data_IF_117794994250
#
_entry.id   IF_117794994250
#
_cell.length_a   1.000
_cell.length_b   1.000
_cell.length_c   1.000
_cell.angle_alpha   90.00
_cell.angle_beta   90.00
_cell.angle_gamma   90.00
#
_symmetry.space_group_name_H-M   'P 1'
#
loop_
_entity.id
_entity.type
_entity.pdbx_description
1 polymer ?
#
# COMPACT_ATOMS: atom_id res chain seq x y z
N UNK A 1 13.11 -7.09 11.77
CA UNK A 1 13.44 -8.00 10.80
C UNK A 1 12.61 -6.74 9.57
N UNK A 2 13.36 -6.03 8.43
CA UNK A 2 12.79 -5.18 7.79
C UNK A 2 11.21 -5.63 7.03
N UNK A 3 10.34 -4.51 6.97
CA UNK A 3 9.18 -4.99 6.36
C UNK A 3 9.47 -4.72 4.80
N UNK A 4 8.63 -5.91 4.25
CA UNK A 4 8.40 -5.45 2.62
C UNK A 4 7.43 -5.95 2.53
N UNK A 5 6.15 -4.65 1.72
CA UNK A 5 5.04 -5.14 1.01
C UNK A 5 4.86 -5.68 -0.14
N UNK A 6 6.07 -5.34 -0.84
CA UNK A 6 6.40 -5.90 -2.00
C UNK A 6 7.37 -7.02 -2.35
N UNK A 7 8.02 -8.07 -3.21
CA UNK A 7 8.77 -8.39 -3.28
C UNK A 7 9.87 -7.70 -4.47
N UNK A 8 11.18 -8.22 -4.80
CA UNK A 8 12.27 -7.56 -5.67
C UNK A 8 11.24 -8.20 -6.99
N UNK A 9 10.91 -9.53 -6.98
CA UNK A 9 10.39 -9.74 -8.59
C UNK A 9 9.46 -8.57 -8.76
N UNK A 10 7.92 -8.52 -7.88
CA UNK A 10 6.98 -7.59 -8.36
C UNK A 10 8.19 -6.14 -8.64
N UNK A 11 9.14 -5.52 -8.14
CA UNK A 11 9.60 -4.50 -8.82
C UNK A 11 10.15 -4.45 -9.73
N UNK A 12 10.53 -5.68 -10.18
CA UNK A 12 11.31 -6.04 -11.55
C UNK A 12 10.04 -5.72 -12.53
N UNK A 13 9.37 -5.62 -12.47
CA UNK A 13 8.08 -5.43 -13.59
C UNK A 13 7.86 -4.02 -13.78
N UNK A 14 8.21 -3.42 -13.08
CA UNK A 14 8.04 -1.84 -13.28
C UNK A 14 9.10 -1.21 -13.41
N UNK A 15 10.62 -1.74 -13.60
CA UNK A 15 11.74 -1.06 -13.77
C UNK A 15 11.98 -1.22 -15.33
N UNK A 16 12.34 -0.31 -15.73
CA UNK A 16 12.83 -0.26 -17.54
C UNK A 16 13.21 -1.33 -17.50
N UNK A 17 12.93 -1.68 -19.14
CA UNK A 17 13.51 -2.42 -19.88
C UNK A 17 14.81 -2.75 -19.84
N UNK A 18 16.11 -1.63 -19.73
CA UNK A 18 17.67 -1.88 -19.81
C UNK A 18 18.04 -1.93 -18.03
N UNK A 19 17.57 -2.05 -17.41
CA UNK A 19 17.90 -2.72 -16.25
C UNK A 19 17.88 -3.95 -15.83
N UNK A 20 18.97 -4.68 -15.45
CA UNK A 20 19.04 -6.25 -15.22
C UNK A 20 19.49 -6.32 -13.70
N UNK A 21 18.17 -7.30 -13.28
CA UNK A 21 18.55 -7.44 -11.58
C UNK A 21 19.64 -8.57 -11.79
N UNK A 22 20.36 -8.54 -10.48
CA UNK A 22 21.17 -9.43 -10.29
C UNK A 22 20.69 -11.07 -10.40
N UNK A 23 20.87 -11.95 -11.23
CA UNK A 23 20.13 -13.34 -11.42
C UNK A 23 19.83 -13.63 -12.52
N UNK A 24 19.56 -12.49 -13.09
CA UNK A 24 18.93 -12.55 -14.59
C UNK A 24 19.78 -12.75 -15.67
N UNK A 25 20.10 -13.82 -16.53
CA UNK A 25 21.29 -13.75 -17.33
C UNK A 25 20.35 -12.77 -18.66
N UNK A 26 20.69 -11.56 -19.00
CA UNK A 26 20.57 -10.88 -20.17
C UNK A 26 21.34 -11.94 -21.48
N UNK A 27 20.80 -12.07 -21.89
CA UNK A 27 20.85 -12.38 -23.81
C UNK A 27 21.35 -11.09 -24.05
N UNK A 28 23.12 -11.09 -24.30
CA UNK A 28 23.58 -9.96 -24.82
C UNK A 28 22.87 -9.11 -26.47
N UNK A 29 22.28 -9.08 -26.28
CA UNK A 29 21.76 -8.29 -27.40
C UNK A 29 22.67 -6.51 -27.87
N UNK A 30 23.40 -7.10 -29.27
CA UNK A 30 24.36 -5.94 -29.72
C UNK A 30 23.98 -5.06 -30.01
N UNK A 31 22.85 -4.12 -29.86
CA UNK A 31 21.83 -2.90 -30.09
C UNK A 31 22.09 -2.26 -28.86
N UNK A 32 22.17 -2.55 -27.67
CA UNK A 32 21.55 -1.98 -26.48
C UNK A 32 22.96 -2.09 -25.78
N UNK A 33 23.64 -0.62 -25.44
CA UNK A 33 24.48 -0.02 -24.21
C UNK A 33 24.40 -1.23 -23.04
N UNK A 34 25.59 -1.70 -22.59
CA UNK A 34 25.47 -2.81 -21.52
C UNK A 34 24.48 -2.36 -20.54
N UNK A 35 23.89 -3.25 -20.12
CA UNK A 35 22.15 -3.10 -19.55
C UNK A 35 23.10 -2.36 -18.18
N UNK A 36 22.36 -1.29 -17.05
CA UNK A 36 22.68 -1.16 -15.82
C UNK A 36 22.39 -2.76 -15.01
N UNK A 37 23.32 -3.13 -13.74
CA UNK A 37 22.74 -4.44 -13.48
C UNK A 37 22.11 -3.74 -11.82
N UNK A 38 21.02 -3.87 -11.36
CA UNK A 38 20.75 -3.50 -10.38
C UNK A 38 20.76 -4.53 -9.57
N UNK A 39 21.27 -4.60 -8.04
CA UNK A 39 21.72 -5.67 -7.09
C UNK A 39 20.63 -5.11 -6.55
N UNK A 40 20.28 -7.10 -5.70
CA UNK A 40 19.14 -7.32 -5.13
C UNK A 40 18.91 -6.34 -3.63
N UNK A 41 20.41 -6.29 -3.32
CA UNK A 41 20.37 -5.48 -2.08
C UNK A 41 20.15 -3.97 -1.92
N UNK A 42 20.08 -3.07 -3.31
CA UNK A 42 19.42 -2.63 -3.46
C UNK A 42 18.39 -2.09 -3.62
N UNK A 43 17.63 -2.85 -4.15
CA UNK A 43 16.41 -3.07 -4.76
C UNK A 43 15.77 -3.14 -3.51
N UNK A 44 16.32 -4.11 -2.30
CA UNK A 44 15.64 -4.42 -1.26
C UNK A 44 15.70 -2.83 -0.22
N UNK A 45 16.60 -2.20 -0.26
CA UNK A 45 16.59 -0.98 0.62
C UNK A 45 15.88 -0.21 -0.45
N UNK A 46 15.38 -0.22 -1.34
CA UNK A 46 14.18 0.99 -2.06
C UNK A 46 12.99 0.14 -1.49
N UNK A 47 12.84 -1.21 -1.26
CA UNK A 47 11.27 -1.77 -0.98
C UNK A 47 11.24 -1.42 0.14
N UNK A 48 12.00 -1.03 1.48
CA UNK A 48 11.79 -0.81 2.89
C UNK A 48 11.50 0.49 2.86
N UNK A 49 11.69 1.50 2.04
CA UNK A 49 11.86 2.52 1.95
C UNK A 49 10.64 2.63 1.51
N UNK A 50 9.94 2.34 0.62
CA UNK A 50 8.50 2.49 -0.15
C UNK A 50 7.82 1.89 1.10
N UNK A 51 7.76 0.79 1.50
CA UNK A 51 7.23 0.22 2.72
C UNK A 51 6.91 1.19 3.85
N UNK A 52 8.12 2.00 4.22
CA UNK A 52 7.94 3.17 5.78
C UNK A 52 7.26 4.06 4.94
N UNK A 53 7.48 4.35 3.59
CA UNK A 53 6.58 5.87 3.56
C UNK A 53 5.00 5.60 2.92
N UNK A 54 4.68 4.38 2.54
CA UNK A 54 3.21 3.36 2.78
C UNK A 54 2.48 3.45 4.43
N UNK A 55 3.34 2.72 5.44
CA UNK A 55 3.26 3.58 6.49
C UNK A 55 3.02 4.63 6.88
N UNK A 56 3.69 5.58 6.72
CA UNK A 56 3.39 7.41 6.98
C UNK A 56 2.19 7.33 6.90
N UNK A 57 1.66 7.60 5.44
CA UNK A 57 0.46 7.68 5.16
C UNK A 57 -0.26 7.10 5.52
N UNK A 58 -0.47 5.69 5.88
CA UNK A 58 -1.71 5.26 5.88
C UNK A 58 -1.65 4.90 7.43
N UNK A 59 -0.92 5.55 8.59
CA UNK A 59 -0.72 5.68 9.89
C UNK A 59 -1.72 6.19 10.63
N UNK A 60 -2.80 7.28 10.08
CA UNK A 60 -4.01 8.48 10.06
C UNK A 60 -4.72 7.00 10.21
N UNK A 61 -5.21 5.91 9.06
CA UNK A 61 -6.40 5.28 9.04
C UNK A 61 -6.27 4.04 9.93
N UNK A 62 -5.07 3.31 9.55
CA UNK A 62 -4.45 1.91 9.64
C UNK A 62 -3.75 1.88 11.43
N UNK A 63 -3.77 0.47 11.76
CA UNK A 63 -3.20 0.33 12.53
C UNK A 63 -2.03 -0.46 11.38
N UNK A 64 -0.70 0.09 11.60
CA UNK A 64 0.61 -0.23 10.78
C UNK A 64 1.66 -0.75 11.77
N UNK A 65 2.38 -1.63 10.90
CA UNK A 65 2.31 -2.47 9.92
C UNK A 65 1.12 -3.00 9.66
N UNK A 66 0.42 -2.64 8.13
CA UNK A 66 -0.29 -3.65 7.44
C UNK A 66 -0.23 -5.32 7.89
N UNK A 67 -1.65 -6.03 8.43
CA UNK A 67 -1.35 -7.47 8.48
C UNK A 67 -1.00 -8.05 6.99
N UNK A 68 -0.37 -9.26 6.78
CA UNK A 68 -0.83 -10.17 5.90
C UNK A 68 -2.27 -10.94 5.75
N UNK A 69 -2.57 -11.47 5.04
CA UNK A 69 -3.93 -12.13 5.50
C UNK A 69 -3.69 -13.39 3.95
N UNK A 70 -4.20 -14.43 4.58
CA UNK A 70 -4.02 -15.62 4.22
C UNK A 70 -5.29 -15.68 2.87
N UNK A 71 -5.09 -15.42 1.80
CA UNK A 71 -6.14 -15.48 0.44
C UNK A 71 -5.36 -16.54 -0.24
N UNK A 72 -6.39 -17.43 -0.21
CA UNK A 72 -6.50 -18.83 -0.71
C UNK A 72 -5.03 -20.08 -0.76
N UNK A 73 -4.24 -19.73 0.42
CA UNK A 73 -3.19 -20.55 1.08
C UNK A 73 -2.11 -19.56 0.89
N UNK A 74 -2.07 -19.23 0.17
CA UNK A 74 -0.27 -17.52 0.48
C UNK A 74 -0.77 -16.76 1.44
N UNK A 75 0.02 -15.81 1.89
CA UNK A 75 0.33 -14.95 2.85
C UNK A 75 0.74 -13.80 2.09
N UNK A 76 -0.26 -12.58 1.65
CA UNK A 76 -0.26 -11.36 1.18
C UNK A 76 -0.69 -10.25 1.61
N UNK A 77 -0.20 -9.53 1.55
CA UNK A 77 -0.84 -8.02 1.68
C UNK A 77 -2.27 -7.89 0.94
N UNK A 78 -2.99 -7.00 1.35
CA UNK A 78 -4.09 -6.51 0.54
C UNK A 78 -3.86 -5.68 -0.05
N UNK A 79 -4.77 -6.04 -1.55
CA UNK A 79 -4.61 -5.49 -2.88
C UNK A 79 -5.15 -3.66 -2.15
N UNK A 80 -4.52 -2.47 -2.90
CA UNK A 80 -3.27 -2.65 -3.94
C UNK A 80 -2.12 -2.07 -3.60
N UNK A 81 -2.04 -2.50 -2.10
CA UNK A 81 -0.84 -2.52 -1.52
C UNK A 81 0.70 -2.80 -2.06
N UNK A 82 1.11 -4.19 -2.13
CA UNK A 82 1.93 -4.93 -3.05
C UNK A 82 2.59 -3.74 -4.22
N UNK A 83 1.66 -3.85 -5.64
CA UNK A 83 1.66 -3.35 -6.65
C UNK A 83 2.19 -1.44 -6.31
N UNK A 84 1.90 -1.31 -5.27
CA UNK A 84 2.00 0.12 -5.07
C UNK A 84 3.61 0.72 -5.06
N UNK A 85 3.79 -0.35 -3.95
CA UNK A 85 4.79 -0.98 -3.07
C UNK A 85 6.19 -0.33 -4.11
N UNK A 86 5.75 -1.34 -5.05
CA UNK A 86 6.59 -2.29 -6.42
C UNK A 86 6.80 -1.04 -7.01
N UNK A 87 5.72 0.24 -7.58
CA UNK A 87 5.86 1.43 -8.20
C UNK A 87 6.77 2.18 -7.40
N UNK A 88 6.62 2.35 -6.12
CA UNK A 88 7.26 3.16 -5.55
C UNK A 88 8.86 3.44 -5.13
N UNK A 89 9.52 1.88 -5.25
CA UNK A 89 10.12 1.26 -4.86
C UNK A 89 11.39 1.49 -6.54
N UNK A 90 10.32 1.32 -7.53
CA UNK A 90 11.61 0.84 -8.58
C UNK A 90 11.54 3.04 -9.14
N UNK A 91 10.55 3.23 -8.80
CA UNK A 91 10.63 4.90 -9.02
C UNK A 91 11.69 5.14 -7.82
N UNK A 92 12.09 4.81 -7.00
CA UNK A 92 13.22 5.45 -5.76
C UNK A 92 14.24 5.03 -6.69
N UNK A 93 14.76 3.93 -7.14
CA UNK A 93 15.53 3.28 -7.64
C UNK A 93 16.07 4.03 -8.31
N UNK A 94 15.20 3.92 -9.87
CA UNK A 94 15.23 4.81 -10.79
C UNK A 94 15.77 6.36 -10.70
N UNK A 95 15.10 7.19 -9.79
CA UNK A 95 15.54 8.73 -9.50
C UNK A 95 16.85 8.60 -8.90
N UNK A 96 17.68 7.80 -7.65
CA UNK A 96 19.03 7.97 -7.10
C UNK A 96 19.81 7.12 -8.23
N UNK A 97 19.80 5.60 -8.52
CA UNK A 97 20.70 5.05 -9.39
C UNK A 97 21.04 5.59 -10.30
N UNK A 98 20.14 6.99 -10.83
CA UNK A 98 20.58 7.05 -12.48
C UNK A 98 20.14 8.57 -12.06
N UNK A 99 20.92 8.83 -10.92
CA UNK A 99 21.19 10.31 -10.90
C UNK A 99 22.47 10.55 -12.00
N UNK A 100 22.63 11.46 -13.03
CA UNK A 100 23.55 12.10 -13.97
C UNK A 100 23.32 11.33 -15.55
N UNK A 101 22.65 10.19 -15.82
CA UNK A 101 22.02 10.30 -17.15
C UNK A 101 21.22 11.10 -17.42
N UNK A 102 21.13 11.82 -18.50
CA UNK A 102 20.46 12.68 -18.85
C UNK A 102 19.13 11.75 -19.20
N UNK A 103 18.20 10.77 -18.56
CA UNK A 103 17.25 9.86 -18.53
C UNK A 103 15.63 10.35 -18.25
N UNK A 104 15.36 10.97 -18.54
CA UNK A 104 13.98 11.56 -18.14
C UNK A 104 13.01 10.10 -18.30
N UNK A 105 12.48 10.23 -16.92
CA UNK A 105 11.11 8.82 -17.31
C UNK A 105 10.26 9.17 -18.29
N UNK A 106 10.06 8.29 -18.58
CA UNK A 106 8.78 7.87 -19.25
C UNK A 106 7.37 8.55 -19.08
N UNK A 107 6.57 9.10 -20.19
CA UNK A 107 5.28 9.05 -19.43
C UNK A 107 4.28 8.04 -19.08
N UNK A 108 4.84 7.22 -19.54
CA UNK A 108 3.61 5.77 -18.81
C UNK A 108 5.11 5.10 -17.34
N UNK A 109 5.65 6.17 -17.22
CA UNK A 109 6.33 5.51 -15.63
C UNK A 109 6.17 6.94 -14.38
N UNK A 110 5.84 8.38 -15.44
CA UNK A 110 4.96 9.01 -14.54
C UNK A 110 3.43 8.46 -14.23
N UNK A 111 3.00 8.67 -14.95
CA UNK A 111 1.86 7.44 -14.83
C UNK A 111 1.26 6.87 -13.73
N UNK A 112 2.27 5.72 -14.43
CA UNK A 112 2.32 4.62 -12.68
C UNK A 112 2.50 4.47 -11.80
N UNK A 113 3.71 6.30 -11.40
CA UNK A 113 3.87 7.03 -10.09
C UNK A 113 2.58 7.94 -9.20
N UNK A 114 2.32 8.38 -10.26
CA UNK A 114 0.95 9.06 -10.08
C UNK A 114 -0.16 8.62 -9.71
N UNK A 115 -0.61 7.19 -10.25
CA UNK A 115 -1.34 6.32 -10.09
C UNK A 115 -1.49 5.92 -8.55
N UNK A 116 -0.02 5.57 -8.41
CA UNK A 116 0.24 5.07 -6.89
C UNK A 116 0.04 6.00 -6.05
N UNK A 117 0.83 7.11 -6.08
CA UNK A 117 0.44 8.30 -4.98
C UNK A 117 -0.87 8.54 -4.81
N UNK A 118 -2.10 8.49 -6.27
CA UNK A 118 -3.24 8.78 -6.07
C UNK A 118 -4.24 7.68 -4.83
N UNK A 119 -3.90 6.00 -5.54
CA UNK A 119 -4.17 5.22 -5.09
C UNK A 119 -3.56 5.25 -3.18
N UNK A 120 -3.15 5.54 -3.04
CA UNK A 120 -2.71 5.91 -1.16
C UNK A 120 -3.48 6.62 -0.54
N UNK A 121 -3.60 7.79 -1.31
CA UNK A 121 -4.32 9.07 -0.52
C UNK A 121 -5.99 8.92 -0.70
N UNK A 122 -6.37 7.91 -2.07
CA UNK A 122 -7.88 7.56 -1.64
C UNK A 122 -7.33 6.43 -0.66
N UNK A 123 -7.02 5.53 -0.26
CA UNK A 123 -6.94 5.02 0.66
C UNK A 123 -6.66 5.82 2.32
N UNK A 124 -5.94 6.77 1.92
CA UNK A 124 -5.98 7.48 3.14
C UNK A 124 -7.08 8.24 3.49
N UNK A 125 -7.55 9.13 2.71
CA UNK A 125 -9.21 9.74 2.75
C UNK A 125 -10.25 8.54 3.32
N UNK A 126 -10.16 7.06 2.97
CA UNK A 126 -11.57 6.24 3.29
C UNK A 126 -12.36 5.77 2.58
N UNK A 127 -11.65 6.36 1.36
CA UNK A 127 -12.35 6.03 -0.24
C UNK A 127 -12.51 4.41 -0.74
N UNK A 128 -10.86 4.03 -0.54
CA UNK A 128 -10.91 2.44 -0.57
C UNK A 128 -10.23 1.69 0.86
N UNK A 129 -11.14 0.74 0.85
CA UNK A 129 -10.77 0.46 1.77
C UNK A 129 -9.78 -0.98 1.94
N UNK A 130 -9.15 -0.93 2.95
CA UNK A 130 -7.88 -2.27 2.61
C UNK A 130 -8.62 -3.80 3.40
N UNK A 131 -9.22 -4.15 2.74
CA UNK A 131 -9.72 -5.77 3.10
C UNK A 131 -8.92 -6.34 4.07
N UNK A 132 -9.69 -6.52 5.48
CA UNK A 132 -8.66 -7.54 6.94
C UNK A 132 -7.38 -6.70 7.34
N UNK A 133 -7.92 -5.59 7.37
CA UNK A 133 -7.16 -4.05 8.26
C UNK A 133 -7.89 -3.68 9.09
N UNK A 134 -7.25 -3.56 10.15
CA UNK A 134 -8.15 -2.57 11.15
C UNK A 134 -8.31 -1.01 11.21
N UNK A 135 -9.08 -0.57 10.71
CA UNK A 135 -9.17 0.71 10.06
C UNK A 135 -9.53 1.69 11.94
N UNK A 136 -8.29 2.40 12.19
CA UNK A 136 -8.83 3.26 13.61
C UNK A 136 -9.16 4.29 14.05
N UNK A 137 -9.35 4.97 12.77
CA UNK A 137 -10.48 5.84 12.35
C UNK A 137 -12.12 5.60 12.63
N UNK A 138 -12.14 4.83 12.09
CA UNK A 138 -14.12 4.02 12.10
C UNK A 138 -14.38 3.54 13.46
N UNK A 139 -13.38 3.07 14.45
CA UNK A 139 -13.83 2.30 15.64
C UNK A 139 -13.98 3.46 16.46
N UNK A 140 -13.34 4.59 16.29
CA UNK A 140 -13.63 5.91 17.08
C UNK A 140 -15.16 6.41 17.21
N UNK A 141 -15.45 6.25 15.81
CA UNK A 141 -16.91 6.99 14.90
C UNK A 141 -18.32 6.39 15.69
N UNK A 142 -17.92 4.72 15.64
CA UNK A 142 -18.66 3.91 15.60
C UNK A 142 -19.29 3.89 17.57
N UNK A 143 -18.07 3.92 17.82
CA UNK A 143 -18.22 4.25 19.53
C UNK A 143 -18.48 5.33 20.20
N UNK A 144 -18.50 6.67 19.59
CA UNK A 144 -19.21 7.54 20.08
C UNK A 144 -20.62 7.83 19.47
N UNK A 145 -21.11 6.98 18.56
CA UNK A 145 -22.40 7.51 18.03
C UNK A 145 -23.36 6.53 18.84
N UNK A 146 -22.52 5.10 19.86
CA UNK A 146 -23.39 4.41 20.32
C UNK A 146 -23.67 4.44 21.54
N UNK A 147 -22.57 5.91 22.37
CA UNK A 147 -22.92 6.40 23.43
C UNK A 147 -23.94 7.10 23.58
N UNK A 148 -24.24 7.71 22.63
CA UNK A 148 -25.54 9.17 22.23
C UNK A 148 -27.16 8.37 22.21
N UNK A 149 -27.51 7.62 22.26
CA UNK A 149 -28.72 6.85 22.15
C UNK A 149 -29.67 7.00 23.62
N UNK A 150 -30.48 7.78 24.31
CA UNK A 150 -30.87 7.44 25.38
C UNK A 150 -32.06 6.52 25.09
N UNK A 151 -31.88 5.70 26.06
CA UNK A 151 -32.92 4.47 25.86
C UNK A 151 -34.01 5.37 26.83
N UNK A 152 -34.93 5.51 25.84
CA UNK A 152 -36.25 6.11 26.34
C UNK A 152 -37.08 5.09 26.89
N UNK A 153 -36.78 5.35 28.64
CA UNK A 153 -37.83 3.88 29.30
C UNK A 153 -39.26 4.17 28.73
N UNK A 154 -39.76 3.18 28.68
CA UNK A 154 -41.20 3.00 28.07
C UNK A 154 -41.45 3.25 29.41
N UNK A 155 -42.39 4.33 29.68
CA UNK A 155 -43.76 4.07 30.83
C UNK A 155 -44.65 3.29 30.59
N UNK A 156 -44.46 2.80 31.04
CA UNK A 156 -45.71 1.28 31.59
C UNK A 156 -46.86 1.55 32.14
N UNK A 157 -47.82 2.48 30.97
CA UNK A 157 -49.08 2.57 31.72
C UNK A 157 -49.81 1.75 32.14
N UNK A 158 -49.60 1.36 33.64
CA UNK A 158 -50.33 1.13 34.48
C UNK A 158 -52.05 1.36 34.22
N UNK A 159 -53.41 0.97 33.70
CA UNK A 159 -54.73 1.59 33.56
C UNK A 159 -54.67 0.45 34.52
N UNK A 160 -55.06 1.24 36.31
CA UNK A 160 -56.05 0.39 36.82
C UNK A 160 -57.13 0.42 36.73
N UNK A 161 -58.21 -0.57 36.42
CA UNK A 161 -59.74 -0.36 36.11
C UNK A 161 -60.10 -0.38 37.35
N UNK A 162 -61.19 0.35 37.97
CA UNK A 162 -61.78 0.05 39.10
C UNK A 162 -63.10 0.05 38.69
N UNK A 163 -63.55 -1.01 39.22
CA UNK A 163 -64.80 -1.80 38.57
C UNK A 163 -65.65 -1.46 40.14
N UNK A 164 -66.56 -0.98 40.17
CA UNK A 164 -67.98 -0.65 41.10
C UNK A 164 -68.71 -1.87 40.73
#
# INVERSE_FOLDING_TARGET
>A
MPRAYCTTSDVKQYLPPNVVVEGDNPTPNFRNPAPETATNIDLDFFIEQASSQIDANLSIQYDVPLKQMNLGGDLSYPHPIPVICAILAAQMYYSQALQGADRQFSEAQKDRFEWAMNELVRIQNGEIRLFGQRNTRGDRFVRSTLRGIPTNPRKDGSSKGKSQ
#
